data_IF_772267611533
#
_entry.id   IF_772267611533
#
_cell.length_a   1.000
_cell.length_b   1.000
_cell.length_c   1.000
_cell.angle_alpha   90.00
_cell.angle_beta   90.00
_cell.angle_gamma   90.00
#
_symmetry.space_group_name_H-M   'P 1'
#
loop_
_entity.id
_entity.type
_entity.pdbx_description
1 polymer ?
#
# COMPACT_ATOMS: atom_id res chain seq x y z
N UNK A 1 -18.22 4.27 12.45
CA UNK A 1 -16.59 3.48 12.83
C UNK A 1 -15.50 4.05 12.98
N UNK A 2 -14.47 3.13 13.37
CA UNK A 2 -13.24 3.18 13.77
C UNK A 2 -12.75 2.20 12.25
N UNK A 3 -12.24 2.14 10.73
CA UNK A 3 -11.59 1.28 10.02
C UNK A 3 -10.18 1.56 9.83
N UNK A 4 -9.58 0.50 9.51
CA UNK A 4 -8.20 0.28 9.62
C UNK A 4 -8.30 -0.39 8.33
N UNK A 5 -7.54 0.09 7.00
CA UNK A 5 -7.21 -0.90 6.00
C UNK A 5 -5.89 -1.27 5.93
N UNK A 6 -5.64 -2.26 5.82
CA UNK A 6 -4.16 -2.68 5.38
C UNK A 6 -3.90 -3.63 4.27
N UNK A 7 -2.82 -2.98 3.79
CA UNK A 7 -2.32 -4.05 2.80
C UNK A 7 -0.40 -4.00 2.51
N UNK A 8 0.19 -5.03 2.37
CA UNK A 8 1.37 -5.03 2.23
C UNK A 8 1.98 -4.99 0.29
N UNK A 9 0.89 -4.00 -0.38
CA UNK A 9 1.41 -3.67 -1.87
C UNK A 9 1.37 -2.18 -1.98
N UNK A 10 1.95 -1.76 -3.08
CA UNK A 10 1.44 -0.38 -3.58
C UNK A 10 -0.30 0.14 -3.67
N UNK A 11 -1.01 0.63 -3.27
CA UNK A 11 -1.85 1.08 -3.54
C UNK A 11 -1.83 1.65 -4.56
N UNK A 12 -3.06 1.18 -5.77
CA UNK A 12 -3.78 1.76 -6.85
C UNK A 12 -2.84 1.21 -8.03
N UNK A 13 -1.86 0.24 -7.67
CA UNK A 13 -0.91 -0.29 -8.47
C UNK A 13 -1.12 -1.54 -8.82
N UNK A 14 -1.78 -2.63 -8.41
CA UNK A 14 -1.99 -4.22 -8.50
C UNK A 14 -3.49 -4.31 -8.80
N UNK A 15 -4.40 -5.05 -8.82
CA UNK A 15 -5.65 -5.34 -8.70
C UNK A 15 -5.91 -5.08 -7.32
N UNK A 16 -5.52 -5.45 -6.35
CA UNK A 16 -5.90 -5.56 -4.81
C UNK A 16 -5.14 -3.78 -4.64
N UNK A 17 -4.44 -3.42 -4.85
CA UNK A 17 -4.01 -1.85 -4.47
C UNK A 17 -5.14 -0.66 -5.38
N UNK A 18 -6.00 -1.11 -6.27
CA UNK A 18 -6.76 -0.42 -6.96
C UNK A 18 -8.41 -0.58 -6.02
N UNK A 19 -8.62 -1.72 -5.57
CA UNK A 19 -9.64 -2.15 -4.86
C UNK A 19 -9.42 -1.59 -3.75
N UNK A 20 -8.28 -1.59 -3.20
CA UNK A 20 -8.15 -1.02 -1.59
C UNK A 20 -8.22 0.90 -1.57
N UNK A 21 -7.56 1.14 -2.61
CA UNK A 21 -7.76 2.92 -3.20
C UNK A 21 -9.51 3.34 -2.89
N UNK A 22 -9.84 2.51 -4.16
CA UNK A 22 -11.48 2.97 -4.21
C UNK A 22 -12.76 2.52 -3.29
N UNK A 23 -11.96 1.49 -2.35
CA UNK A 23 -12.98 1.14 -1.30
C UNK A 23 -12.59 2.28 0.07
N UNK A 24 -11.46 2.78 0.06
CA UNK A 24 -11.08 3.67 0.72
C UNK A 24 -12.32 5.36 0.86
N UNK A 25 -11.29 6.07 -0.46
CA UNK A 25 -12.77 6.71 -1.82
C UNK A 25 -14.10 6.76 -1.01
N UNK A 26 -14.49 5.44 -1.31
CA UNK A 26 -16.06 5.30 -1.71
C UNK A 26 -16.54 5.35 -0.05
N UNK A 27 -15.60 5.08 1.07
CA UNK A 27 -16.28 5.14 2.41
C UNK A 27 -15.86 7.04 2.93
N UNK A 28 -15.70 7.75 2.02
CA UNK A 28 -15.48 9.12 2.53
C UNK A 28 -16.63 9.73 2.54
N UNK A 29 -17.61 9.16 1.79
CA UNK A 29 -19.16 9.91 1.79
C UNK A 29 -19.84 9.16 3.26
N UNK A 30 -19.33 8.59 4.23
CA UNK A 30 -19.92 7.98 5.34
C UNK A 30 -19.01 9.00 6.35
N UNK A 31 -19.57 8.76 7.50
CA UNK A 31 -19.10 9.56 8.87
C UNK A 31 -17.77 8.67 9.40
N UNK A 32 -16.83 8.13 9.14
CA UNK A 32 -16.23 6.96 9.37
C UNK A 32 -14.85 7.86 9.48
N UNK A 33 -13.93 7.44 10.67
CA UNK A 33 -12.74 7.41 10.81
C UNK A 33 -11.66 6.43 9.85
N UNK A 34 -10.82 6.57 9.31
CA UNK A 34 -10.20 6.02 8.87
C UNK A 34 -9.11 6.13 8.34
N UNK A 35 -7.83 4.99 8.15
CA UNK A 35 -6.86 5.19 8.73
C UNK A 35 -6.13 3.96 7.85
N UNK A 36 -5.04 3.98 6.81
CA UNK A 36 -4.41 3.32 5.76
C UNK A 36 -2.88 2.45 6.60
N UNK A 37 -3.01 1.50 6.36
CA UNK A 37 -1.26 0.90 6.39
C UNK A 37 -0.76 -0.21 5.76
N UNK A 38 -0.07 0.68 4.38
CA UNK A 38 0.39 -0.21 3.51
C UNK A 38 1.74 0.06 3.03
N UNK A 39 1.99 -1.48 2.16
CA UNK A 39 3.72 -1.04 1.85
C UNK A 39 3.94 0.30 0.80
N UNK A 40 5.40 0.22 0.83
CA UNK A 40 5.79 1.91 0.05
C UNK A 40 6.98 1.03 -0.83
N UNK A 41 7.70 1.66 -1.69
CA UNK A 41 9.23 2.15 -2.20
C UNK A 41 9.23 2.73 -3.24
N UNK A 42 10.27 3.02 -3.84
CA UNK A 42 10.39 3.78 -4.89
C UNK A 42 10.09 5.70 -4.23
N UNK A 43 9.76 5.62 -3.53
CA UNK A 43 8.79 7.33 -3.42
C UNK A 43 7.78 7.41 -3.17
N UNK A 44 7.01 5.98 -3.41
CA UNK A 44 5.49 6.31 -3.74
C UNK A 44 4.80 7.23 -3.31
N UNK A 45 3.45 7.67 -3.68
CA UNK A 45 2.68 8.91 -3.16
C UNK A 45 1.21 8.15 -3.61
N UNK A 46 0.52 8.49 -2.29
CA UNK A 46 -0.76 7.67 -2.72
C UNK A 46 -1.70 9.24 -2.04
N UNK A 47 -2.59 9.85 -2.65
CA UNK A 47 -3.27 10.89 -2.22
C UNK A 47 -4.45 10.74 -1.86
N UNK A 48 -4.92 9.53 -1.43
CA UNK A 48 -6.30 9.01 -1.51
C UNK A 48 -6.87 9.37 0.36
N UNK A 49 -6.06 9.11 1.75
CA UNK A 49 -6.17 9.86 1.99
C UNK A 49 -5.01 11.06 2.83
N UNK A 50 -5.20 11.70 3.61
CA UNK A 50 -4.52 12.79 4.21
C UNK A 50 -2.97 12.20 4.75
N UNK A 51 -2.16 11.94 4.63
CA UNK A 51 -0.51 11.85 4.93
C UNK A 51 -0.67 11.37 6.71
N UNK A 52 -1.76 12.35 7.72
CA UNK A 52 -1.14 12.17 8.78
C UNK A 52 -2.49 10.59 9.26
N UNK A 53 -2.93 9.92 8.59
CA UNK A 53 -3.90 9.05 8.43
C UNK A 53 -3.43 7.67 7.54
N UNK A 54 -2.01 8.11 6.96
CA UNK A 54 -1.23 7.09 6.20
C UNK A 54 -0.30 6.65 7.22
N UNK A 55 0.21 5.11 6.99
CA UNK A 55 1.15 4.22 7.80
C UNK A 55 1.77 3.83 6.88
N UNK A 56 2.98 4.22 6.20
CA UNK A 56 3.99 3.52 5.22
C UNK A 56 4.78 2.26 5.53
N UNK A 57 5.10 1.29 5.31
CA UNK A 57 6.10 0.23 5.40
C UNK A 57 6.83 0.50 4.58
N UNK A 58 8.18 1.11 4.80
CA UNK A 58 9.08 1.10 3.64
C UNK A 58 10.11 -0.08 3.13
N UNK A 59 9.63 -0.63 2.24
CA UNK A 59 10.27 -1.67 1.24
C UNK A 59 12.02 -0.52 0.30
N UNK A 60 12.61 -1.45 0.52
CA UNK A 60 13.96 -1.03 -0.13
C UNK A 60 14.69 -0.18 0.64
N UNK A 61 14.43 -0.85 1.78
CA UNK A 61 15.19 0.45 2.98
C UNK A 61 16.21 -0.48 3.74
N UNK A 62 16.73 0.25 4.71
CA UNK A 62 17.87 -0.95 5.79
C UNK A 62 16.63 -2.27 6.80
N UNK A 63 15.91 -1.64 7.21
CA UNK A 63 15.01 -2.93 7.42
C UNK A 63 14.63 -3.79 7.13
N UNK A 64 14.29 -3.53 5.76
CA UNK A 64 13.22 -4.37 4.26
C UNK A 64 14.25 -3.84 3.44
N UNK A 65 15.58 -5.07 3.21
CA UNK A 65 16.53 -4.56 2.11
C UNK A 65 15.85 -5.05 0.69
N UNK A 66 14.62 -5.46 0.38
CA UNK A 66 14.29 -6.03 -0.70
C UNK A 66 12.54 -5.76 -1.57
N UNK A 67 12.43 -5.40 -2.74
CA UNK A 67 11.34 -4.95 -2.75
C UNK A 67 10.13 -5.88 -2.83
N UNK A 68 8.81 -4.93 -2.70
CA UNK A 68 7.40 -5.71 -2.60
C UNK A 68 7.44 -6.81 -3.73
N UNK A 69 7.00 -7.88 -2.71
CA UNK A 69 7.08 -8.92 -3.27
C UNK A 69 5.43 -9.44 -4.50
N UNK A 70 5.42 -9.73 -5.49
CA UNK A 70 4.42 -10.19 -6.43
C UNK A 70 3.78 -8.44 -7.05
N UNK A 71 4.88 -7.78 -7.24
CA UNK A 71 4.83 -6.17 -8.34
C UNK A 71 5.02 -6.32 -9.41
N UNK A 72 5.92 -7.51 -9.84
CA UNK A 72 6.06 -7.37 -11.30
C UNK A 72 5.65 -8.27 -12.16
N UNK A 73 5.24 -8.07 -13.34
CA UNK A 73 4.50 -8.68 -14.44
C UNK A 73 6.25 -9.22 -15.13
N UNK A 74 7.21 -8.70 -14.94
CA UNK A 74 8.18 -8.95 -16.03
C UNK A 74 9.26 -9.98 -14.79
N UNK A 75 9.69 -10.90 -15.91
CA UNK A 75 10.82 -12.32 -15.43
C UNK A 75 12.33 -12.09 -15.80
N UNK A 76 12.86 -12.25 -15.02
CA UNK A 76 13.15 -12.44 -13.93
C UNK A 76 12.78 -11.62 -12.99
N UNK A 77 12.12 -12.05 -11.46
CA UNK A 77 11.91 -11.00 -10.72
C UNK A 77 13.03 -10.63 -9.90
N UNK A 78 13.30 -9.46 -9.14
CA UNK A 78 14.51 -9.24 -8.56
C UNK A 78 14.40 -10.05 -6.97
N UNK A 79 13.12 -10.26 -6.64
CA UNK A 79 13.00 -11.36 -5.93
C UNK A 79 11.87 -12.67 -6.00
N UNK A 80 12.35 -14.00 -5.57
CA UNK A 80 12.12 -14.71 -5.73
C UNK A 80 11.53 -16.02 -4.00
N UNK A 81 11.95 -14.79 -2.96
CA UNK A 81 11.44 -15.88 -1.81
C UNK A 81 11.79 -14.47 -0.69
N UNK A 82 10.28 -14.25 0.04
CA UNK A 82 10.75 -13.49 1.16
C UNK A 82 11.55 -13.57 2.57
N UNK A 83 12.86 -13.62 2.63
CA UNK A 83 14.29 -14.38 3.27
C UNK A 83 14.09 -12.16 3.93
#
# INVERSE_FOLDING_TARGET
MKILHVLAQLPSRTGSGVYFSNMIEGFKKYKHEQKAIFGTQDKYQWNVLENKDQYTINFKSEELPFPIVGMSDVMPYESTIYS
#
